data_IF_950531098580
#
_entry.id   IF_950531098580
#
_cell.length_a   1.000
_cell.length_b   1.000
_cell.length_c   1.000
_cell.angle_alpha   90.00
_cell.angle_beta   90.00
_cell.angle_gamma   90.00
#
_symmetry.space_group_name_H-M   'P 1'
#
loop_
_entity.id
_entity.type
_entity.pdbx_description
1 polymer ?
#
# COMPACT_ATOMS: atom_id res chain seq x y z
N UNK A 1 -0.71 37.31 38.29
CA UNK A 1 -2.39 37.07 37.42
C UNK A 1 -2.07 37.22 35.65
N UNK A 2 -0.93 37.60 34.61
CA UNK A 2 -0.83 37.75 33.86
C UNK A 2 -0.41 36.68 32.67
N UNK A 3 0.96 36.00 34.03
CA UNK A 3 1.70 35.10 33.46
C UNK A 3 0.55 33.55 33.77
N UNK A 4 -0.38 33.56 34.57
CA UNK A 4 -1.51 32.11 34.79
C UNK A 4 -2.11 32.38 33.49
N UNK A 5 -2.47 33.36 32.90
CA UNK A 5 -2.97 33.34 31.63
C UNK A 5 -2.30 33.35 30.43
N UNK A 6 -0.87 34.00 30.54
CA UNK A 6 -0.19 33.08 29.36
C UNK A 6 0.25 31.93 29.06
N UNK A 7 0.43 31.03 30.00
CA UNK A 7 0.50 29.94 30.48
C UNK A 7 -0.41 28.93 30.28
N UNK A 8 -2.03 29.14 30.68
CA UNK A 8 -2.75 28.41 30.03
C UNK A 8 -3.17 28.71 28.53
N UNK A 9 -2.86 30.03 27.83
CA UNK A 9 -3.08 29.93 26.41
C UNK A 9 -2.21 28.96 25.81
N UNK A 10 -0.68 29.35 25.95
CA UNK A 10 0.15 28.43 25.30
C UNK A 10 -0.10 26.92 25.48
N UNK A 11 -0.54 26.36 26.63
CA UNK A 11 -1.21 24.92 26.96
C UNK A 11 -1.92 24.71 25.95
N UNK A 12 -3.36 25.87 26.03
CA UNK A 12 -4.22 25.11 25.05
C UNK A 12 -4.11 25.39 23.45
N UNK A 13 -2.77 26.27 22.98
CA UNK A 13 -2.74 26.15 21.48
C UNK A 13 -2.05 24.95 21.18
N UNK A 14 -0.92 24.44 22.31
CA UNK A 14 -0.59 23.30 21.74
C UNK A 14 -1.39 22.21 22.00
N UNK A 15 -2.41 21.67 22.74
CA UNK A 15 -3.66 21.05 22.50
C UNK A 15 -4.27 21.04 21.60
N UNK A 16 -4.83 21.96 21.00
CA UNK A 16 -5.83 22.41 20.06
C UNK A 16 -4.58 22.26 18.78
N UNK A 17 -3.84 22.12 18.50
CA UNK A 17 -2.28 21.82 17.53
C UNK A 17 -2.04 20.42 17.63
N UNK A 18 -2.16 19.75 18.45
CA UNK A 18 -1.65 18.26 18.75
C UNK A 18 -3.61 18.08 18.25
N UNK A 19 -4.53 17.72 19.10
CA UNK A 19 -5.68 17.35 18.17
C UNK A 19 -6.14 17.81 17.15
N UNK A 20 -6.08 18.97 16.46
CA UNK A 20 -6.45 19.53 15.00
C UNK A 20 -5.21 18.71 13.85
N UNK A 21 -3.94 17.99 14.35
CA UNK A 21 -2.99 17.28 13.67
C UNK A 21 -3.78 15.79 13.59
N UNK A 22 -4.49 15.28 14.94
CA UNK A 22 -5.55 14.14 15.18
C UNK A 22 -6.57 13.89 14.30
N UNK A 23 -7.62 15.29 14.59
CA UNK A 23 -9.01 15.08 13.73
C UNK A 23 -8.52 15.51 12.32
N UNK A 24 -7.77 16.24 11.98
CA UNK A 24 -8.00 16.98 10.46
C UNK A 24 -6.60 16.28 9.91
N UNK A 25 -5.66 15.53 10.31
CA UNK A 25 -4.95 14.69 9.56
C UNK A 25 -4.90 13.71 9.89
N UNK A 26 -5.25 12.71 8.72
CA UNK A 26 -4.78 10.98 8.70
C UNK A 26 -3.24 11.26 8.28
N UNK A 27 -2.49 10.82 9.86
CA UNK A 27 -1.08 11.41 9.41
C UNK A 27 -0.83 9.97 8.12
N UNK A 28 0.56 10.18 7.92
CA UNK A 28 0.91 9.71 6.51
C UNK A 28 0.66 8.21 6.78
N UNK A 29 -0.08 7.33 7.44
CA UNK A 29 0.03 5.93 7.61
C UNK A 29 -1.00 5.60 6.36
N UNK A 30 -2.20 6.58 5.86
CA UNK A 30 -2.84 6.52 4.85
C UNK A 30 -2.25 7.00 3.47
N UNK A 31 -2.41 6.31 2.43
CA UNK A 31 -2.17 6.99 1.23
C UNK A 31 -2.77 6.60 0.17
N UNK A 32 -3.19 6.96 -0.84
CA UNK A 32 -3.54 6.12 -2.11
C UNK A 32 -2.85 7.22 -3.28
N UNK A 33 -2.57 5.82 -4.42
CA UNK A 33 -2.50 6.23 -6.02
C UNK A 33 -3.18 6.09 -6.71
N UNK A 34 -3.59 6.86 -7.76
CA UNK A 34 -4.40 6.49 -9.06
C UNK A 34 -3.02 6.45 -10.15
N UNK A 35 -3.65 5.50 -11.10
CA UNK A 35 -2.65 5.58 -12.34
C UNK A 35 -3.54 4.97 -13.53
N UNK A 36 -3.16 3.74 -14.19
CA UNK A 36 -3.12 3.45 -15.65
C UNK A 36 -2.30 1.92 -15.47
N UNK A 37 -3.16 0.87 -16.22
CA UNK A 37 -2.36 -0.40 -16.14
C UNK A 37 -3.19 -1.60 -17.82
N UNK A 38 -2.36 -1.14 -18.67
CA UNK A 38 -2.70 -2.01 -20.15
C UNK A 38 -1.93 -3.47 -20.03
N UNK A 39 -0.37 -3.19 -19.78
CA UNK A 39 0.23 -4.48 -20.19
C UNK A 39 0.52 -5.12 -19.57
N UNK A 40 0.71 -6.48 -19.89
CA UNK A 40 0.84 -7.81 -18.89
C UNK A 40 2.37 -7.58 -18.13
N UNK A 41 2.33 -7.73 -17.09
CA UNK A 41 3.44 -7.87 -15.84
C UNK A 41 3.69 -7.61 -14.94
N UNK A 42 4.69 -7.33 -13.89
CA UNK A 42 4.70 -7.16 -12.68
C UNK A 42 4.22 -5.27 -12.47
N UNK A 43 3.77 -4.94 -11.90
CA UNK A 43 3.48 -3.38 -11.24
C UNK A 43 4.19 -3.14 -9.86
N UNK A 44 4.72 -2.34 -9.42
CA UNK A 44 5.41 -1.62 -8.60
C UNK A 44 4.07 -0.65 -8.10
N UNK A 45 3.45 -0.87 -6.32
CA UNK A 45 1.95 -0.56 -6.37
C UNK A 45 1.81 0.49 -5.09
N UNK A 46 3.47 -0.21 -4.40
CA UNK A 46 3.66 0.71 -3.21
C UNK A 46 4.90 0.29 -2.93
N UNK A 47 5.06 0.93 -1.89
CA UNK A 47 6.85 1.34 -1.36
C UNK A 47 6.97 1.76 -0.04
N UNK A 48 8.09 0.92 0.93
CA UNK A 48 8.57 1.46 1.86
C UNK A 48 9.88 1.21 2.11
N UNK A 49 10.14 2.63 2.97
CA UNK A 49 11.71 2.09 3.12
C UNK A 49 12.16 1.53 4.21
N UNK A 50 13.40 0.86 4.15
CA UNK A 50 14.02 -0.09 5.35
C UNK A 50 13.05 -1.73 5.26
N UNK A 51 13.91 -2.59 6.15
CA UNK A 51 13.14 -3.81 5.86
C UNK A 51 12.53 -4.46 7.20
N UNK A 52 11.65 -4.67 7.20
CA UNK A 52 10.78 -5.28 8.20
C UNK A 52 9.63 -4.11 8.70
N UNK A 53 9.22 -5.24 9.68
CA UNK A 53 8.20 -4.21 10.92
C UNK A 53 7.28 -3.59 10.85
N UNK A 54 6.95 -3.25 8.83
CA UNK A 54 6.05 -2.68 8.34
C UNK A 54 5.16 -3.74 8.05
N UNK A 55 3.86 -3.05 8.60
CA UNK A 55 2.80 -4.06 8.20
C UNK A 55 1.78 -2.98 7.20
N UNK A 56 0.72 -3.75 6.48
CA UNK A 56 -0.23 -2.35 6.35
C UNK A 56 -1.74 -3.33 5.53
N UNK A 57 -2.75 -2.69 5.40
CA UNK A 57 -3.46 -3.27 4.77
C UNK A 57 -3.93 -2.69 2.82
N UNK A 58 -3.94 -3.49 1.92
CA UNK A 58 -3.90 -3.20 0.87
C UNK A 58 -5.78 -2.65 0.10
N UNK A 59 -5.43 -2.01 -0.69
CA UNK A 59 -7.25 -2.08 -1.31
C UNK A 59 -6.68 -1.72 -2.64
N UNK A 60 -7.23 -2.59 -3.04
CA UNK A 60 -6.52 -2.52 -5.09
C UNK A 60 -8.02 -2.59 -5.73
N UNK A 61 -8.49 -1.42 -7.09
CA UNK A 61 -9.55 -1.05 -7.14
C UNK A 61 -8.98 -1.23 -9.14
N UNK A 62 -9.94 -2.18 -10.33
CA UNK A 62 -9.72 -1.47 -11.32
C UNK A 62 -10.98 -1.27 -11.84
N UNK A 63 -10.93 -0.05 -12.94
CA UNK A 63 -12.32 0.73 -12.79
C UNK A 63 -12.15 0.93 -14.88
N UNK A 64 -12.68 0.28 -15.29
CA UNK A 64 -13.15 0.03 -16.66
C UNK A 64 -14.26 -0.69 -17.16
N UNK A 65 -15.25 -0.55 -18.25
CA UNK A 65 -16.20 -1.09 -19.30
C UNK A 65 -16.11 -2.67 -19.51
N UNK A 66 -15.12 -2.87 -19.56
CA UNK A 66 -14.74 -4.50 -19.84
C UNK A 66 -13.09 -4.51 -19.71
N UNK A 67 -12.81 -5.57 -19.70
CA UNK A 67 -13.40 -6.77 -18.66
C UNK A 67 -14.12 -6.15 -17.22
N UNK A 68 -14.92 -6.63 -16.36
CA UNK A 68 -15.93 -6.55 -15.71
C UNK A 68 -14.78 -6.01 -14.27
N UNK A 69 -15.11 -5.43 -13.02
CA UNK A 69 -14.31 -4.50 -11.76
C UNK A 69 -13.95 -6.04 -11.22
N UNK A 70 -12.91 -5.40 -10.31
CA UNK A 70 -11.47 -6.00 -9.98
C UNK A 70 -11.06 -5.64 -8.58
N UNK A 71 -11.62 -6.19 -7.42
CA UNK A 71 -11.24 -5.23 -6.17
C UNK A 71 -10.78 -6.10 -5.12
N UNK A 72 -9.44 -6.05 -4.36
CA UNK A 72 -8.90 -7.05 -3.61
C UNK A 72 -8.55 -5.73 -2.46
N UNK A 73 -9.07 -6.27 -1.09
CA UNK A 73 -8.54 -6.52 -0.12
C UNK A 73 -7.46 -7.17 0.49
N UNK A 74 -5.89 -6.64 0.87
CA UNK A 74 -5.19 -7.93 1.58
C UNK A 74 -4.63 -7.19 2.54
N UNK A 75 -4.17 -8.24 3.72
CA UNK A 75 -3.26 -7.46 4.68
C UNK A 75 -2.01 -7.92 4.27
N UNK A 76 -1.45 -7.30 4.61
CA UNK A 76 0.41 -7.74 4.52
C UNK A 76 0.80 -7.18 5.78
N UNK A 77 1.55 -8.62 6.52
CA UNK A 77 2.23 -8.65 7.84
C UNK A 77 3.64 -8.68 7.27
N UNK A 78 4.18 -7.97 7.86
CA UNK A 78 5.88 -7.70 7.75
C UNK A 78 6.17 -7.79 9.32
N UNK A 79 6.85 -8.65 10.11
CA UNK A 79 7.67 -8.50 11.38
C UNK A 79 8.78 -8.86 11.10
N UNK A 80 9.49 -8.16 11.42
CA UNK A 80 11.35 -8.54 11.45
C UNK A 80 11.55 -9.44 10.25
N UNK A 81 12.03 -10.90 10.49
CA UNK A 81 12.22 -11.35 8.99
C UNK A 81 10.71 -12.45 8.74
N UNK A 82 9.52 -11.80 9.07
CA UNK A 82 8.54 -12.65 8.77
C UNK A 82 7.72 -11.76 8.03
N UNK A 83 7.14 -12.65 7.01
CA UNK A 83 6.07 -11.77 5.64
C UNK A 83 5.33 -12.58 5.11
N UNK A 84 4.12 -12.19 4.75
CA UNK A 84 3.27 -12.55 4.44
C UNK A 84 1.97 -11.77 4.09
N UNK A 85 0.89 -12.17 3.13
CA UNK A 85 -0.36 -11.89 2.78
C UNK A 85 -1.38 -12.68 3.20
N UNK A 86 -2.41 -11.95 3.58
CA UNK A 86 -3.29 -12.42 3.97
C UNK A 86 -4.70 -11.88 3.10
N UNK A 87 -5.39 -12.88 2.33
CA UNK A 87 -6.62 -11.89 1.32
C UNK A 87 -8.07 -11.24 2.91
N UNK A 88 -8.23 -10.34 2.68
CA UNK A 88 -9.85 -10.05 3.55
C UNK A 88 -10.21 -10.15 2.86
N UNK A 89 -10.97 -9.64 1.65
CA UNK A 89 -11.75 -9.80 0.72
C UNK A 89 -11.63 -9.92 -1.13
N UNK A 90 -12.20 -10.03 -1.77
CA UNK A 90 -11.64 -10.12 -3.27
C UNK A 90 -13.29 -9.94 -3.60
N UNK A 91 -13.23 -8.85 -5.29
CA UNK A 91 -14.56 -9.08 -6.20
C UNK A 91 -13.88 -9.26 -7.48
N UNK A 92 -13.92 -10.17 -8.42
CA UNK A 92 -13.63 -10.61 -9.45
C UNK A 92 -13.91 -11.27 -10.43
N UNK A 93 -14.21 -10.71 -11.28
CA UNK A 93 -15.23 -11.54 -12.33
C UNK A 93 -14.21 -12.08 -13.70
N UNK A 94 -13.58 -11.54 -14.01
CA UNK A 94 -12.19 -11.61 -14.80
C UNK A 94 -11.10 -12.06 -14.15
N UNK A 95 -10.78 -12.11 -13.11
CA UNK A 95 -8.66 -12.31 -12.82
C UNK A 95 -7.95 -11.98 -13.61
N UNK A 96 -7.98 -10.78 -13.49
CA UNK A 96 -6.59 -10.07 -14.42
C UNK A 96 -5.60 -9.80 -13.52
N UNK A 97 -6.15 -9.91 -12.05
CA UNK A 97 -4.77 -9.35 -11.12
C UNK A 97 -4.70 -11.03 -10.53
N UNK A 98 -3.74 -12.15 -11.09
CA UNK A 98 -3.78 -12.88 -10.88
C UNK A 98 -2.25 -13.19 -9.36
N UNK A 99 -2.11 -11.89 -9.50
CA UNK A 99 -0.43 -12.74 -7.92
C UNK A 99 -0.23 -11.36 -7.42
N UNK A 100 0.08 -11.26 -6.35
CA UNK A 100 0.68 -10.12 -5.16
C UNK A 100 1.79 -10.57 -4.83
N UNK A 101 3.01 -9.78 -4.69
CA UNK A 101 4.65 -10.23 -3.76
C UNK A 101 4.96 -8.97 -3.41
N UNK A 102 5.59 -8.88 -2.35
CA UNK A 102 6.49 -8.46 -1.39
C UNK A 102 7.79 -8.67 -1.76
N UNK A 103 8.48 -7.60 -2.21
CA UNK A 103 9.87 -7.59 -2.50
C UNK A 103 10.78 -6.84 -1.96
N UNK A 104 12.38 -7.15 -1.62
CA UNK A 104 13.23 -6.66 -0.94
C UNK A 104 14.63 -5.72 -1.80
N UNK A 105 14.50 -4.57 -2.33
CA UNK A 105 15.52 -4.03 -3.40
C UNK A 105 16.64 -3.66 -2.37
N UNK A 106 17.50 -4.36 -2.34
CA UNK A 106 19.09 -4.76 -1.20
C UNK A 106 19.45 -3.79 -1.56
N UNK A 107 20.02 -3.20 -2.73
CA UNK A 107 20.51 -1.82 -3.82
C UNK A 107 20.10 -0.67 -3.43
N UNK A 108 19.01 -0.36 -3.18
CA UNK A 108 18.06 0.71 -2.47
C UNK A 108 17.36 1.18 -1.19
N UNK A 109 17.56 -0.10 -0.32
CA UNK A 109 16.96 -0.24 0.94
C UNK A 109 15.75 -0.15 0.83
N UNK A 110 14.79 -0.43 -0.23
CA UNK A 110 13.28 -0.31 -0.29
C UNK A 110 12.23 -1.82 -0.66
N UNK A 111 11.27 -1.91 0.32
CA UNK A 111 10.58 -2.40 -0.12
C UNK A 111 8.93 -2.59 -1.10
N UNK A 112 8.88 -3.14 -2.16
CA UNK A 112 7.91 -2.96 -2.71
C UNK A 112 6.42 -4.08 -2.77
N UNK A 113 5.75 -3.47 -2.87
CA UNK A 113 4.43 -4.77 -3.26
C UNK A 113 4.11 -4.23 -4.78
N UNK A 114 4.03 -5.66 -5.46
CA UNK A 114 3.56 -5.88 -6.93
C UNK A 114 2.49 -6.35 -7.22
N UNK A 115 1.92 -6.52 -7.86
CA UNK A 115 0.78 -7.04 -9.00
C UNK A 115 0.84 -7.31 -10.02
N UNK A 116 0.57 -8.21 -10.36
CA UNK A 116 1.15 -8.79 -11.40
C UNK A 116 -0.35 -9.10 -12.10
N UNK A 117 -0.55 -8.71 -13.40
CA UNK A 117 -1.45 -8.29 -14.35
C UNK A 117 -1.26 -9.61 -15.82
N UNK A 118 -2.21 -10.32 -15.93
CA UNK A 118 -1.85 -12.06 -16.37
C UNK A 118 -2.05 -11.51 -18.23
N UNK A 119 -2.65 -10.58 -18.71
CA UNK A 119 -2.72 -10.28 -20.40
C UNK A 119 -2.46 -8.57 -20.16
N UNK A 120 -1.95 -8.70 -21.78
CA UNK A 120 -2.38 -7.47 -21.95
C UNK A 120 -3.90 -7.10 -22.48
N UNK A 121 -4.23 -6.00 -22.33
CA UNK A 121 -5.20 -5.00 -22.18
C UNK A 121 -5.94 -3.67 -22.77
N UNK A 122 -6.93 -3.25 -22.86
CA UNK A 122 -7.18 -1.91 -23.20
C UNK A 122 -6.97 -0.87 -21.79
N UNK A 123 -6.71 -0.01 -22.04
CA UNK A 123 -5.93 1.03 -20.89
C UNK A 123 -7.10 0.80 -19.49
N UNK A 124 -6.61 0.52 -18.38
CA UNK A 124 -7.93 0.41 -17.47
C UNK A 124 -7.38 1.57 -16.62
N UNK A 125 -8.85 2.19 -15.85
CA UNK A 125 -8.35 2.96 -14.39
C UNK A 125 -7.53 2.17 -13.33
N UNK A 126 -6.35 2.44 -12.83
CA UNK A 126 -5.78 1.61 -11.27
C UNK A 126 -6.19 2.42 -10.32
N UNK A 127 -6.46 2.14 -9.14
CA UNK A 127 -6.35 2.42 -8.09
C UNK A 127 -5.96 1.74 -6.48
N UNK A 128 -4.81 2.48 -6.09
CA UNK A 128 -4.11 1.95 -5.09
C UNK A 128 -4.43 2.02 -3.78
N UNK A 129 -4.67 1.89 -2.48
CA UNK A 129 -4.96 2.69 -1.65
C UNK A 129 -4.32 1.62 0.00
N UNK A 130 -3.67 2.27 0.58
CA UNK A 130 -2.56 1.41 1.61
C UNK A 130 -3.17 2.30 2.86
N UNK A 131 -3.56 1.42 3.92
CA UNK A 131 -3.87 1.59 5.16
C UNK A 131 -3.03 0.82 6.31
N UNK A 132 -3.22 1.18 7.71
CA UNK A 132 -2.43 0.91 8.47
C UNK A 132 -0.94 1.05 8.60
N UNK A 133 -0.31 1.62 7.70
CA UNK A 133 1.04 1.47 7.16
C UNK A 133 2.32 2.00 8.21
N UNK A 134 2.07 1.86 9.84
CA UNK A 134 2.93 2.88 10.04
C UNK A 134 4.07 1.44 10.52
N UNK A 135 5.47 1.67 9.88
CA UNK A 135 6.54 1.16 10.62
C UNK A 135 6.64 1.78 12.36
N UNK A 136 7.04 0.62 13.25
CA UNK A 136 7.54 0.44 14.63
C UNK A 136 8.71 1.78 14.36
N UNK A 137 9.43 1.70 13.50
CA UNK A 137 10.52 2.68 14.01
C UNK A 137 10.39 4.64 13.18
N UNK A 138 9.26 4.44 12.69
CA UNK A 138 8.58 5.88 12.13
C UNK A 138 8.97 6.38 10.83
N UNK A 139 10.17 5.23 10.20
CA UNK A 139 11.00 5.81 8.68
C UNK A 139 10.76 5.32 7.57
N UNK A 140 9.82 4.44 8.53
CA UNK A 140 9.59 3.24 7.05
C UNK A 140 8.08 2.73 6.79
N UNK A 141 6.77 3.80 6.63
CA UNK A 141 5.63 4.00 6.63
C UNK A 141 5.68 3.60 5.01
N UNK A 142 4.47 2.54 5.17
CA UNK A 142 4.30 1.98 3.34
C UNK A 142 3.18 3.89 3.01
N UNK A 143 3.86 3.60 1.24
CA UNK A 143 3.30 4.55 0.67
C UNK A 143 2.72 4.09 -0.46
N UNK A 144 1.61 4.29 -1.09
CA UNK A 144 0.99 3.97 -2.49
C UNK A 144 1.60 4.88 -3.15
N UNK A 145 1.91 4.38 -4.56
CA UNK A 145 2.24 5.11 -5.57
C UNK A 145 1.64 4.63 -6.68
N UNK A 146 1.78 5.37 -7.93
CA UNK A 146 1.07 5.03 -9.24
C UNK A 146 1.91 4.21 -9.57
N UNK A 147 1.21 2.88 -10.56
CA UNK A 147 1.40 1.87 -11.05
C UNK A 147 2.71 1.87 -11.83
N UNK A 148 3.84 1.43 -11.55
CA UNK A 148 4.76 1.33 -12.42
C UNK A 148 5.24 -0.53 -12.87
N UNK A 149 5.47 -0.37 -14.44
CA UNK A 149 5.54 -1.52 -15.36
C UNK A 149 7.04 -1.77 -14.55
N UNK A 150 7.09 -3.12 -13.31
CA UNK A 150 8.79 -3.58 -13.87
C UNK A 150 9.63 -4.45 -14.71
N UNK A 151 10.36 -4.66 -14.71
CA UNK A 151 11.06 -5.90 -15.46
C UNK A 151 11.09 -6.90 -14.83
N UNK A 152 10.89 -8.39 -15.17
CA UNK A 152 10.79 -9.37 -14.34
C UNK A 152 12.14 -10.00 -13.35
N UNK A 153 13.32 -9.51 -13.85
CA UNK A 153 14.76 -9.89 -13.24
C UNK A 153 15.00 -8.72 -12.99
N UNK A 154 15.49 -8.59 -11.85
CA UNK A 154 16.59 -7.35 -11.19
C UNK A 154 17.60 -7.72 -10.51
N UNK A 155 19.13 -7.99 -10.10
CA UNK A 155 19.54 -8.24 -9.78
C UNK A 155 19.59 -7.84 -8.35
N UNK A 156 19.39 -8.02 -7.06
CA UNK A 156 19.86 -8.26 -5.70
C UNK A 156 18.14 -7.62 -5.15
N UNK A 157 17.07 -8.29 -5.93
CA UNK A 157 15.56 -8.35 -5.36
C UNK A 157 15.48 -9.76 -4.82
N UNK A 158 14.92 -9.88 -3.75
CA UNK A 158 14.57 -10.90 -2.82
C UNK A 158 13.31 -10.99 -2.51
N UNK A 159 12.41 -12.25 -2.74
CA UNK A 159 11.06 -11.96 -2.75
C UNK A 159 11.09 -12.66 -1.22
N UNK A 160 9.80 -11.64 -0.65
CA UNK A 160 9.48 -11.58 0.90
C UNK A 160 8.18 -12.64 0.83
N UNK A 161 7.47 -12.55 0.36
CA UNK A 161 6.05 -13.19 0.31
C UNK A 161 5.08 -12.72 -0.64
N UNK A 162 4.30 -14.26 -1.25
CA UNK A 162 3.38 -13.94 -2.27
C UNK A 162 2.15 -14.53 -2.16
N UNK A 163 1.19 -14.12 -3.29
CA UNK A 163 -0.38 -14.61 -2.83
C UNK A 163 -0.78 -14.82 -4.22
N UNK A 164 -1.43 -16.30 -4.72
CA UNK A 164 -2.49 -16.24 -5.84
C UNK A 164 -3.76 -14.99 -5.38
N UNK A 165 -4.26 -14.53 -6.86
CA UNK A 165 -5.56 -14.22 -6.45
C UNK A 165 -6.51 -14.24 -7.88
N UNK A 166 -7.91 -14.08 -7.27
CA UNK A 166 -8.14 -13.55 -6.22
C UNK A 166 -8.28 -14.76 -5.70
N UNK A 167 -7.84 -14.21 -4.05
CA UNK A 167 -8.07 -15.29 -2.73
C UNK A 167 -9.33 -14.46 -2.27
N UNK A 168 -9.97 -15.53 -1.70
CA UNK A 168 -11.26 -15.26 -0.99
C UNK A 168 -12.75 -14.65 -1.58
N UNK A 169 -12.47 -14.84 -3.53
CA UNK A 169 -13.26 -14.49 -3.89
C UNK A 169 -15.10 -15.08 -3.61
N UNK A 170 -16.31 -14.64 -3.73
CA UNK A 170 -17.60 -15.05 -3.13
C UNK A 170 -17.62 -15.29 -4.44
N UNK A 171 -18.21 -16.59 -4.57
CA UNK A 171 -19.06 -17.81 -5.77
C UNK A 171 -20.45 -17.00 -6.06
#
# INVERSE_FOLDING_TARGET
>A
MQEYIANTASFLFHLLSSLNTDIQGVKGYVSCARGVIAKQGWYRIAKAGGYGYNSCVISIKRGYFAPGPEYQKIQFVSVYNIHSFKSLIAVSNVHMFIKIRAIWDEATNTEYIELYQDRDSRTNAFLCSIEDALCAYGSGNWKAIPPELTQENIDNMKLLAELDLPANNPI
#
